data_IF_108195119960
#
_entry.id   IF_108195119960
#
_cell.length_a   1.000
_cell.length_b   1.000
_cell.length_c   1.000
_cell.angle_alpha   90.00
_cell.angle_beta   90.00
_cell.angle_gamma   90.00
#
_symmetry.space_group_name_H-M   'P 1'
#
loop_
_entity.id
_entity.type
_entity.pdbx_description
1 polymer ?
#
# COMPACT_ATOMS: atom_id res chain seq x y z
N UNK A 1 10.17 -22.40 8.32
CA UNK A 1 10.15 -21.21 7.66
C UNK A 1 8.85 -20.65 7.55
N UNK A 2 8.15 -19.74 8.35
CA UNK A 2 6.96 -19.43 8.32
C UNK A 2 6.54 -17.84 8.92
N UNK A 3 7.15 -17.41 9.79
CA UNK A 3 6.42 -16.62 10.36
C UNK A 3 6.98 -14.86 9.80
N UNK A 4 8.06 -14.82 9.04
CA UNK A 4 8.03 -13.69 8.24
C UNK A 4 7.65 -13.68 7.03
N UNK A 5 6.84 -14.61 6.15
CA UNK A 5 5.86 -14.26 5.08
C UNK A 5 5.17 -13.68 5.27
N UNK A 6 4.45 -15.06 6.41
CA UNK A 6 2.70 -14.57 6.94
C UNK A 6 2.86 -13.27 7.40
N UNK A 7 3.55 -12.09 7.91
CA UNK A 7 3.48 -10.94 8.51
C UNK A 7 3.63 -10.19 7.38
N UNK A 8 4.33 -10.57 6.65
CA UNK A 8 4.61 -9.62 4.98
C UNK A 8 2.94 -9.87 4.25
N UNK A 9 2.67 -10.76 3.98
CA UNK A 9 1.38 -11.15 3.68
C UNK A 9 0.30 -10.18 4.44
N UNK A 10 0.39 -10.15 5.47
CA UNK A 10 -0.43 -9.65 6.30
C UNK A 10 -0.71 -7.94 6.14
N UNK A 11 0.59 -7.52 5.94
CA UNK A 11 1.12 -5.90 5.76
C UNK A 11 0.64 -5.71 4.43
N UNK A 12 0.63 -6.41 3.39
CA UNK A 12 0.37 -6.05 2.03
C UNK A 12 -1.22 -5.94 1.72
N UNK A 13 -1.81 -6.74 2.50
CA UNK A 13 -3.22 -6.81 2.81
C UNK A 13 -3.98 -5.79 3.46
N UNK A 14 -3.52 -5.18 4.59
CA UNK A 14 -3.78 -4.31 5.51
C UNK A 14 -3.54 -2.75 4.80
N UNK A 15 -2.25 -2.94 3.84
CA UNK A 15 -2.19 -1.82 2.70
C UNK A 15 -3.15 -1.63 1.30
N UNK A 16 -3.46 -3.04 0.91
CA UNK A 16 -4.28 -3.01 0.47
C UNK A 16 -6.03 -2.35 0.57
N UNK A 17 -6.20 -2.99 1.96
CA UNK A 17 -7.30 -2.55 2.57
C UNK A 17 -7.44 -0.71 2.80
N UNK A 18 -6.43 -0.27 2.82
CA UNK A 18 -6.32 0.94 3.24
C UNK A 18 -6.21 1.80 1.81
N UNK A 19 -5.91 1.64 0.58
CA UNK A 19 -5.65 1.63 -0.45
C UNK A 19 -7.59 1.78 -1.17
N UNK A 20 -8.01 0.78 -0.59
CA UNK A 20 -9.39 -0.01 -1.24
C UNK A 20 -10.53 1.20 -0.34
N UNK A 21 -10.02 1.42 1.12
CA UNK A 21 -11.04 2.75 1.90
C UNK A 21 -10.92 4.13 1.17
N UNK A 22 -9.96 4.55 0.72
CA UNK A 22 -9.68 5.55 0.21
C UNK A 22 -10.71 5.71 -1.33
N UNK A 23 -11.18 4.47 -1.83
CA UNK A 23 -12.23 4.88 -2.57
C UNK A 23 -12.05 5.35 -4.02
N UNK A 24 -11.41 6.59 -4.50
CA UNK A 24 -10.99 7.36 -5.47
C UNK A 24 -9.27 7.64 -5.85
N UNK A 25 -8.85 8.50 -5.21
CA UNK A 25 -7.75 8.73 -5.08
C UNK A 25 -7.07 9.08 -3.65
N UNK A 26 -5.65 8.55 -3.20
CA UNK A 26 -4.96 8.55 -2.04
C UNK A 26 -3.50 9.07 -2.38
N UNK A 27 -3.54 10.70 -2.14
CA UNK A 27 -1.94 11.11 -2.07
C UNK A 27 -1.07 10.23 -1.70
N UNK A 28 -0.05 9.26 -2.04
CA UNK A 28 0.72 8.79 -1.40
C UNK A 28 1.49 8.88 -0.73
N UNK A 29 1.99 10.37 -0.14
CA UNK A 29 2.72 11.12 0.91
C UNK A 29 1.87 10.73 2.05
N UNK A 30 0.49 10.75 1.55
CA UNK A 30 -0.95 10.72 2.76
C UNK A 30 -1.14 9.09 3.07
N UNK A 31 -1.21 8.38 2.50
CA UNK A 31 -0.87 6.75 2.56
C UNK A 31 0.04 6.83 3.24
N UNK A 32 1.32 7.00 3.14
CA UNK A 32 2.65 6.54 3.68
C UNK A 32 2.56 7.24 5.00
N UNK A 33 2.13 8.72 5.43
CA UNK A 33 1.99 8.98 6.78
C UNK A 33 1.29 8.08 7.78
N UNK A 34 0.12 7.99 7.02
CA UNK A 34 -1.35 7.46 8.03
C UNK A 34 -0.63 5.82 8.12
N UNK A 35 0.32 5.17 6.96
CA UNK A 35 0.39 3.78 7.40
C UNK A 35 1.87 3.61 8.48
N UNK A 36 2.77 5.04 8.45
CA UNK A 36 3.81 4.95 9.15
C UNK A 36 3.45 5.41 10.95
N UNK A 37 2.15 6.17 10.83
CA UNK A 37 1.63 6.73 12.12
C UNK A 37 1.01 5.06 12.91
N UNK A 38 0.16 4.94 11.80
CA UNK A 38 -0.80 3.57 12.59
C UNK A 38 0.27 2.13 12.85
N UNK A 39 1.42 1.72 11.82
CA UNK A 39 1.96 0.63 11.62
C UNK A 39 3.31 0.84 12.08
N UNK A 40 4.00 1.91 12.24
CA UNK A 40 5.14 2.12 12.39
C UNK A 40 5.92 1.95 11.72
N UNK A 41 5.67 1.38 10.04
CA UNK A 41 6.51 1.12 8.75
C UNK A 41 6.80 1.70 8.60
N UNK A 42 8.20 1.31 8.06
CA UNK A 42 9.48 2.62 7.60
C UNK A 42 8.31 3.08 5.83
N UNK A 43 8.88 4.05 5.73
CA UNK A 43 8.79 4.38 4.28
C UNK A 43 9.05 3.86 3.37
N UNK A 44 10.38 3.22 3.51
CA UNK A 44 10.64 2.47 2.53
C UNK A 44 10.20 1.13 1.88
N UNK A 45 10.05 0.57 3.32
CA UNK A 45 8.44 -0.80 3.19
C UNK A 45 7.28 -0.33 2.09
N UNK A 46 7.17 0.66 2.52
CA UNK A 46 5.59 1.07 2.29
C UNK A 46 5.72 0.94 0.83
N UNK A 47 7.04 1.99 0.22
CA UNK A 47 7.23 1.95 -1.33
C UNK A 47 7.63 0.83 -2.43
N UNK A 48 8.03 -0.18 -1.55
CA UNK A 48 8.11 -1.52 -1.80
C UNK A 48 6.60 -2.05 -1.70
N UNK A 49 5.73 -2.04 -1.02
CA UNK A 49 4.85 -2.54 -1.11
C UNK A 49 3.85 -2.16 -2.09
N UNK A 50 3.50 -0.52 -2.45
CA UNK A 50 3.38 0.49 -3.18
C UNK A 50 3.67 -0.38 -4.69
N UNK A 51 5.07 -0.37 -4.70
CA UNK A 51 5.43 -1.13 -6.35
C UNK A 51 5.21 -2.07 -6.39
N UNK A 52 4.96 -2.99 -5.32
CA UNK A 52 3.99 -4.77 -5.61
C UNK A 52 3.36 -4.52 -6.21
N UNK A 53 2.09 -3.47 -5.59
CA UNK A 53 0.78 -3.50 -5.82
C UNK A 53 0.94 -2.76 -7.79
N UNK A 54 1.70 -2.04 -7.70
CA UNK A 54 1.75 -1.41 -9.35
C UNK A 54 1.91 -2.18 -10.13
N UNK A 55 3.16 -2.72 -9.44
CA UNK A 55 3.53 -4.72 -10.55
C UNK A 55 2.50 -5.29 -11.24
N UNK A 56 1.59 -5.17 -10.03
CA UNK A 56 0.43 -6.33 -9.68
C UNK A 56 -0.29 -5.84 -10.45
N UNK A 57 -0.24 -4.93 -11.30
CA UNK A 57 -1.46 -3.71 -11.87
C UNK A 57 -2.92 -3.39 -10.78
N UNK A 58 -2.93 -3.72 -9.91
CA UNK A 58 -3.48 -3.20 -8.57
C UNK A 58 -3.85 -1.98 -8.74
N UNK A 59 -2.83 -0.98 -8.84
CA UNK A 59 -2.98 0.17 -8.84
C UNK A 59 -2.10 1.06 -9.45
N UNK A 60 -2.38 2.00 -10.15
CA UNK A 60 -1.82 3.23 -11.03
C UNK A 60 -1.34 4.30 -9.95
N UNK A 61 -0.40 5.01 -10.40
CA UNK A 61 0.06 6.48 -9.58
C UNK A 61 -0.19 7.05 -10.63
N UNK A 62 -0.77 8.32 -10.48
CA UNK A 62 -0.74 9.25 -11.45
C UNK A 62 -1.35 10.54 -10.89
N UNK A 63 0.20 11.85 -11.77
CA UNK A 63 0.08 12.95 -10.24
C UNK A 63 0.54 12.75 -9.39
N UNK A 64 1.04 11.42 -8.23
CA UNK A 64 1.33 11.49 -7.18
C UNK A 64 0.17 10.68 -6.43
N UNK A 65 -1.16 10.58 -6.90
CA UNK A 65 -2.47 10.15 -6.57
C UNK A 65 -2.39 8.16 -6.66
N UNK A 66 -2.50 7.42 -6.09
CA UNK A 66 -2.39 5.68 -5.97
C UNK A 66 -4.33 6.22 -6.41
N UNK A 67 -4.28 5.07 -7.61
CA UNK A 67 -5.89 4.84 -8.07
C UNK A 67 -5.56 3.59 -7.97
N UNK A 68 -6.95 2.94 -6.58
CA UNK A 68 -7.69 1.56 -7.46
C UNK A 68 -8.10 0.89 -8.47
N UNK A 69 -7.26 -0.04 -9.19
CA UNK A 69 -7.66 -0.70 -10.29
C UNK A 69 -8.38 -1.75 -9.80
N UNK A 70 -9.91 -1.52 -9.66
CA UNK A 70 -10.71 -2.82 -9.67
C UNK A 70 -11.05 -3.74 -10.82
N UNK A 71 -10.27 -4.67 -11.37
CA UNK A 71 -10.60 -5.60 -12.47
C UNK A 71 -12.13 -5.78 -12.26
#
# INVERSE_FOLDING_TARGET
MTGHDEKRRKRINEIMQVIKKLKDKTGKESLIAECSLNWGTSRRTLLEYIKLLKDAGKIEEVAGLLIWKDE
#
